data_IF_152517545288
#
_entry.id   IF_152517545288
#
_cell.length_a   1.000
_cell.length_b   1.000
_cell.length_c   1.000
_cell.angle_alpha   90.00
_cell.angle_beta   90.00
_cell.angle_gamma   90.00
#
_symmetry.space_group_name_H-M   'P 1'
#
loop_
_entity.id
_entity.type
_entity.pdbx_description
1 polymer ?
#
# COMPACT_ATOMS: atom_id res chain seq x y z
N UNK A 1 7.65 7.88 18.69
CA UNK A 1 6.99 7.45 17.12
C UNK A 1 7.41 8.06 15.86
N UNK A 2 8.56 7.74 14.67
CA UNK A 2 9.16 8.33 13.96
C UNK A 2 8.89 8.17 12.49
N UNK A 3 7.48 7.59 12.60
CA UNK A 3 6.25 7.39 11.12
C UNK A 3 5.40 8.29 11.26
N UNK A 4 5.44 9.25 10.30
CA UNK A 4 3.90 10.26 10.05
C UNK A 4 2.82 9.63 9.95
N UNK A 5 1.84 10.41 10.40
CA UNK A 5 0.30 9.88 9.87
C UNK A 5 0.22 10.68 8.85
N UNK A 6 -1.27 10.12 8.73
CA UNK A 6 -1.99 10.86 6.86
C UNK A 6 -3.34 11.60 7.51
N UNK A 7 -3.30 12.86 7.81
CA UNK A 7 -4.64 13.42 8.21
C UNK A 7 -5.76 13.47 6.71
N UNK A 8 -6.91 12.89 7.11
CA UNK A 8 -7.94 12.48 6.27
C UNK A 8 -9.16 14.45 6.64
N UNK A 9 -9.39 14.57 5.44
CA UNK A 9 -10.49 15.91 5.75
C UNK A 9 -11.88 15.13 4.67
N UNK A 10 -13.10 15.36 4.78
CA UNK A 10 -14.29 15.83 4.58
C UNK A 10 -14.39 16.73 3.68
N UNK A 11 -14.35 18.33 3.66
CA UNK A 11 -14.10 19.47 2.97
C UNK A 11 -12.54 19.43 2.31
N UNK A 12 -12.68 20.20 0.72
CA UNK A 12 -11.54 20.31 0.34
C UNK A 12 -10.96 21.74 1.22
N UNK A 13 -11.74 22.62 1.87
CA UNK A 13 -11.42 24.08 2.45
C UNK A 13 -10.73 23.29 3.53
N UNK A 14 -10.84 22.71 4.17
CA UNK A 14 -10.10 22.19 5.62
C UNK A 14 -8.78 21.82 5.34
N UNK A 15 -8.05 21.46 4.21
CA UNK A 15 -6.87 21.62 3.66
C UNK A 15 -6.32 23.06 4.27
N UNK A 16 -6.76 24.17 4.39
CA UNK A 16 -6.35 25.58 4.72
C UNK A 16 -6.01 25.56 5.93
N UNK A 17 -6.24 25.16 6.89
CA UNK A 17 -6.04 24.96 8.24
C UNK A 17 -5.14 23.94 8.35
N UNK A 18 -4.75 23.19 7.50
CA UNK A 18 -3.46 22.54 8.42
C UNK A 18 -2.34 22.64 7.15
N UNK A 19 -2.04 23.66 6.47
CA UNK A 19 -1.12 24.03 5.67
C UNK A 19 -0.62 24.96 6.00
N UNK A 20 0.77 25.98 5.61
CA UNK A 20 0.97 27.18 5.18
C UNK A 20 0.63 27.84 4.01
N UNK A 21 0.77 27.08 2.83
CA UNK A 21 0.48 27.23 1.37
C UNK A 21 -0.07 26.06 0.74
N UNK A 22 -0.64 26.83 -0.10
CA UNK A 22 -0.97 25.33 -1.21
C UNK A 22 -0.46 25.80 -2.47
N UNK A 23 0.22 25.28 -2.90
CA UNK A 23 0.64 25.12 -4.25
C UNK A 23 -0.16 24.82 -5.36
N UNK A 24 0.03 26.06 -6.54
CA UNK A 24 -0.94 25.91 -7.61
C UNK A 24 -0.88 24.34 -8.32
N UNK A 25 -0.17 23.87 -8.58
CA UNK A 25 -0.10 21.75 -8.81
C UNK A 25 -0.38 21.36 -7.76
N UNK A 26 -0.88 21.41 -6.13
CA UNK A 26 -1.29 21.21 -5.27
C UNK A 26 -2.73 21.47 -5.88
N UNK A 27 -3.00 22.56 -5.90
CA UNK A 27 -4.91 22.99 -6.36
C UNK A 27 -5.09 21.42 -7.48
N UNK A 28 -4.07 21.84 -8.75
CA UNK A 28 -4.62 21.20 -9.46
C UNK A 28 -4.78 19.54 -9.41
N UNK A 29 -3.97 19.20 -8.88
CA UNK A 29 -4.62 17.73 -8.02
C UNK A 29 -5.24 17.30 -7.16
N UNK A 30 -5.72 18.14 -6.95
CA UNK A 30 -6.86 18.44 -5.10
C UNK A 30 -8.09 18.30 -6.39
N UNK A 31 -8.11 19.44 -6.98
CA UNK A 31 -9.43 19.87 -8.16
C UNK A 31 -9.75 18.43 -8.62
N UNK A 32 -8.59 17.46 -9.07
CA UNK A 32 -9.30 16.76 -10.37
C UNK A 32 -8.96 15.02 -9.98
N UNK A 33 -8.23 14.60 -8.58
CA UNK A 33 -8.07 13.30 -7.78
C UNK A 33 -8.25 13.37 -6.85
N UNK A 34 -9.23 14.67 -5.77
CA UNK A 34 -9.96 14.61 -4.48
C UNK A 34 -11.64 14.47 -4.96
N UNK A 35 -11.97 13.78 -3.87
CA UNK A 35 -11.75 12.54 -3.28
C UNK A 35 -11.35 11.40 -4.18
N UNK A 36 -10.03 11.20 -3.40
CA UNK A 36 -9.42 9.97 -4.12
C UNK A 36 -8.46 9.42 -3.17
N UNK A 37 -7.63 8.34 -4.00
CA UNK A 37 -6.45 8.02 -3.29
C UNK A 37 -5.11 8.49 -3.49
N UNK A 38 -5.45 9.76 -3.18
CA UNK A 38 -3.82 10.38 -3.70
C UNK A 38 -3.71 10.96 -2.57
N UNK A 39 -2.81 11.22 -2.05
CA UNK A 39 -2.48 11.64 -0.99
C UNK A 39 -1.04 12.62 -0.89
N UNK A 40 -1.56 13.85 -0.39
CA UNK A 40 -0.43 15.62 -1.09
C UNK A 40 0.52 15.38 0.43
N UNK A 41 1.60 16.08 0.40
CA UNK A 41 2.33 16.30 1.53
C UNK A 41 2.60 17.98 0.92
N UNK A 42 2.56 18.57 1.96
CA UNK A 42 2.50 19.78 2.07
C UNK A 42 3.08 20.54 3.26
N UNK A 43 3.76 21.55 3.18
CA UNK A 43 4.58 22.63 4.16
C UNK A 43 3.06 22.54 5.20
N UNK A 44 3.40 22.12 6.57
CA UNK A 44 2.45 22.20 7.46
C UNK A 44 2.14 23.43 8.06
N UNK A 45 0.98 23.80 9.06
CA UNK A 45 1.04 25.17 10.02
C UNK A 45 1.33 24.22 11.06
N UNK A 46 1.05 25.18 11.86
CA UNK A 46 1.87 25.57 13.51
C UNK A 46 0.52 24.29 14.63
N UNK A 47 -1.01 24.73 13.68
CA UNK A 47 -2.00 24.09 14.22
C UNK A 47 -1.98 21.82 14.18
N UNK A 48 -1.13 21.85 13.03
CA UNK A 48 -0.59 19.81 12.64
C UNK A 48 0.38 19.55 13.63
N UNK A 49 0.25 19.04 15.51
CA UNK A 49 0.44 18.47 16.50
C UNK A 49 2.00 17.50 15.59
N UNK A 50 2.61 17.74 16.46
CA UNK A 50 4.04 17.17 16.47
C UNK A 50 3.85 15.18 16.04
N UNK A 51 3.07 14.87 16.59
CA UNK A 51 2.53 13.24 16.84
C UNK A 51 2.31 13.13 15.28
N UNK A 52 1.63 13.99 15.08
CA UNK A 52 1.19 13.40 13.80
C UNK A 52 2.45 13.83 12.39
N UNK A 53 3.24 14.67 12.55
CA UNK A 53 4.41 14.51 11.29
C UNK A 53 5.20 13.77 11.73
N UNK A 54 5.36 13.29 12.91
CA UNK A 54 6.87 12.98 13.67
C UNK A 54 8.04 13.87 13.82
N UNK A 55 7.67 15.33 14.08
CA UNK A 55 8.49 16.69 14.02
C UNK A 55 8.96 16.95 12.91
N UNK A 56 8.43 16.76 11.42
CA UNK A 56 8.48 17.02 10.01
C UNK A 56 7.67 18.56 10.13
N UNK A 57 7.91 19.63 9.07
CA UNK A 57 7.87 20.74 8.80
C UNK A 57 6.73 20.19 7.31
N UNK A 58 6.57 18.83 7.45
CA UNK A 58 5.27 18.69 6.78
C UNK A 58 4.40 17.89 6.93
N UNK A 59 2.96 17.97 6.41
CA UNK A 59 2.12 17.41 7.05
C UNK A 59 1.74 16.32 5.69
N UNK A 60 1.22 15.17 5.66
CA UNK A 60 0.16 14.47 4.46
C UNK A 60 -1.38 14.37 4.79
N UNK A 61 -2.04 15.08 3.72
CA UNK A 61 -3.40 15.13 3.82
C UNK A 61 -3.96 14.58 2.59
N UNK A 62 -5.13 13.47 2.75
CA UNK A 62 -5.97 12.95 1.67
C UNK A 62 -7.32 13.29 2.77
N UNK A 63 -8.30 13.48 0.89
CA UNK A 63 -9.62 13.74 0.74
C UNK A 63 -9.80 12.24 0.71
N UNK A 64 -10.44 11.33 0.78
CA UNK A 64 -10.71 9.76 0.72
C UNK A 64 -12.03 9.68 0.20
N UNK A 65 -11.81 9.56 -1.15
CA UNK A 65 -13.18 8.38 -1.62
C UNK A 65 -13.93 7.17 -1.12
N UNK A 66 -14.76 7.82 -0.14
CA UNK A 66 -15.47 6.57 0.18
C UNK A 66 -16.51 7.28 1.35
N UNK A 67 -17.62 7.36 0.95
CA UNK A 67 -18.93 7.80 1.69
C UNK A 67 -18.77 7.35 3.55
N UNK A 68 -18.31 6.29 3.58
CA UNK A 68 -18.24 6.04 5.57
C UNK A 68 -17.29 6.98 6.12
N UNK A 69 -15.92 6.72 5.26
CA UNK A 69 -14.92 7.88 5.67
C UNK A 69 -15.36 9.24 5.65
N UNK A 70 -15.98 9.44 4.62
CA UNK A 70 -16.66 11.62 4.67
C UNK A 70 -17.45 11.26 5.94
N UNK A 71 -18.41 10.54 5.84
CA UNK A 71 -19.48 10.97 6.94
C UNK A 71 -18.87 10.67 8.20
N UNK A 72 -17.82 9.80 8.85
CA UNK A 72 -17.17 10.00 9.56
C UNK A 72 -16.37 11.19 10.73
N UNK A 73 -16.13 11.60 9.43
CA UNK A 73 -15.18 13.21 9.39
C UNK A 73 -15.95 13.90 9.87
N UNK A 74 -17.50 14.16 8.91
CA UNK A 74 -18.11 15.06 8.88
C UNK A 74 -18.39 15.34 10.48
N UNK A 75 -19.05 14.09 10.59
CA UNK A 75 -19.55 14.12 12.06
C UNK A 75 -18.51 14.34 13.37
N UNK A 76 -17.65 13.92 12.86
CA UNK A 76 -16.41 14.40 14.07
C UNK A 76 -16.09 15.86 14.26
N UNK A 77 -16.25 16.68 13.32
CA UNK A 77 -16.62 18.02 12.68
C UNK A 77 -14.69 18.09 13.22
N UNK A 78 -13.35 17.34 12.94
CA UNK A 78 -12.09 17.67 12.75
C UNK A 78 -11.72 16.73 12.24
N UNK A 79 -10.60 17.04 11.40
CA UNK A 79 -9.70 16.41 10.60
C UNK A 79 -8.93 14.82 11.38
N UNK A 80 -9.28 13.93 10.45
CA UNK A 80 -8.84 12.96 11.06
C UNK A 80 -7.59 12.24 10.94
N UNK A 81 -6.92 12.35 11.56
CA UNK A 81 -5.65 11.40 11.38
C UNK A 81 -5.38 9.73 11.33
N UNK A 82 -5.38 9.02 10.43
CA UNK A 82 -5.19 7.45 10.48
C UNK A 82 -4.17 7.14 9.65
N UNK A 83 -3.28 6.25 10.31
CA UNK A 83 -2.65 4.93 9.27
C UNK A 83 -3.51 4.01 8.50
N UNK A 84 -2.88 2.67 7.86
CA UNK A 84 -3.84 1.56 8.11
C UNK A 84 -3.77 0.70 9.78
N UNK A 85 -4.99 0.36 9.37
CA UNK A 85 -6.10 -0.35 10.85
C UNK A 85 -5.37 -1.79 11.11
N UNK A 86 -4.17 -1.63 11.05
CA UNK A 86 -3.46 -3.08 11.57
C UNK A 86 -2.40 -2.81 12.66
N UNK A 87 -2.17 -4.05 13.34
CA UNK A 87 -0.77 -4.33 13.74
C UNK A 87 0.18 -4.50 13.24
N UNK A 88 1.04 -3.19 13.73
CA UNK A 88 2.47 -2.94 12.90
C UNK A 88 3.18 -4.07 12.33
N UNK A 89 3.82 -4.18 11.12
CA UNK A 89 4.18 -4.85 10.12
C UNK A 89 3.43 -5.82 9.67
N UNK A 90 1.70 -6.18 9.88
CA UNK A 90 0.84 -6.87 9.10
C UNK A 90 0.23 -6.26 7.70
N UNK A 91 0.13 -7.20 6.88
CA UNK A 91 -0.60 -6.66 5.78
C UNK A 91 -1.33 -6.00 6.12
N UNK A 92 -1.78 -4.61 5.35
CA UNK A 92 -2.72 -3.66 5.68
C UNK A 92 -4.22 -4.14 5.20
N UNK A 93 -5.20 -3.79 6.14
CA UNK A 93 -6.48 -4.53 6.16
C UNK A 93 -7.65 -4.24 4.97
N UNK A 94 -8.01 -4.94 4.45
CA UNK A 94 -9.08 -4.69 3.85
C UNK A 94 -10.44 -4.57 3.45
N UNK A 95 -10.74 -5.29 5.11
CA UNK A 95 -12.13 -5.47 5.41
C UNK A 95 -12.20 -5.50 6.85
N UNK A 96 -13.60 -5.55 7.49
CA UNK A 96 -13.61 -5.35 9.10
C UNK A 96 -12.99 -6.31 9.41
N UNK A 97 -12.94 -7.78 8.64
CA UNK A 97 -12.86 -9.02 9.68
C UNK A 97 -11.22 -8.67 9.60
N UNK A 98 -10.26 -8.03 8.61
CA UNK A 98 -9.27 -8.01 9.14
C UNK A 98 -8.44 -6.88 10.19
N UNK A 99 -9.49 -5.65 10.30
CA UNK A 99 -9.35 -5.30 11.27
C UNK A 99 -9.71 -5.35 12.45
N UNK A 100 -10.69 -6.50 13.22
CA UNK A 100 -11.26 -6.96 14.08
C UNK A 100 -10.41 -8.34 14.56
N UNK A 101 -9.74 -8.79 13.70
CA UNK A 101 -8.57 -9.96 13.91
C UNK A 101 -7.17 -9.21 14.52
N UNK A 102 -7.04 -7.99 14.23
CA UNK A 102 -5.62 -7.27 14.53
C UNK A 102 -5.93 -6.13 15.75
N UNK A 103 -7.20 -5.71 15.84
CA UNK A 103 -7.64 -4.59 16.94
C UNK A 103 -8.91 -4.80 17.43
N UNK A 104 -9.17 -6.26 17.68
CA UNK A 104 -10.45 -6.44 18.64
C UNK A 104 -10.10 -6.46 20.19
N UNK A 105 -10.54 -5.49 20.91
CA UNK A 105 -10.37 -5.29 22.44
C UNK A 105 -9.17 -4.44 22.80
N UNK A 106 -8.52 -3.26 21.43
CA UNK A 106 -7.62 -2.19 21.25
C UNK A 106 -7.91 -0.96 21.20
N UNK A 107 -9.33 -0.94 19.97
CA UNK A 107 -10.25 0.20 19.93
C UNK A 107 -11.42 0.47 20.57
N UNK A 108 -12.11 1.67 20.44
CA UNK A 108 -13.07 1.51 21.01
C UNK A 108 -14.13 1.17 20.08
N UNK A 109 -13.80 1.58 18.66
CA UNK A 109 -15.47 0.96 17.54
C UNK A 109 -14.25 0.67 16.43
N UNK A 110 -15.33 -0.30 15.60
CA UNK A 110 -15.14 -0.86 14.05
C UNK A 110 -15.99 -0.16 13.73
N UNK A 111 -15.49 0.01 12.39
CA UNK A 111 -17.02 0.77 11.28
C UNK A 111 -16.34 -0.45 10.31
N UNK A 112 -17.91 -1.33 10.15
CA UNK A 112 -17.89 -2.38 8.94
C UNK A 112 -18.05 -1.58 7.27
N UNK A 113 -17.69 -1.24 6.69
CA UNK A 113 -17.84 -0.69 5.41
C UNK A 113 -17.85 -1.41 4.29
N UNK A 114 -17.51 -3.15 4.36
CA UNK A 114 -17.19 -3.94 3.53
C UNK A 114 -16.19 -4.12 3.01
N UNK A 115 -15.49 -4.79 2.08
CA UNK A 115 -14.40 -4.49 1.58
C UNK A 115 -13.86 -3.46 1.09
N UNK A 116 -12.71 -3.16 0.26
CA UNK A 116 -12.38 -1.84 -0.09
C UNK A 116 -12.01 -2.04 -1.33
N UNK A 117 -12.58 -1.55 -2.34
CA UNK A 117 -12.38 -1.10 -3.65
C UNK A 117 -11.04 -1.56 -4.33
N UNK A 118 -9.98 -0.29 -4.06
CA UNK A 118 -8.65 -0.31 -4.91
C UNK A 118 -7.68 -1.34 -3.85
N UNK A 119 -7.70 -1.76 -3.05
CA UNK A 119 -6.92 -3.29 -2.13
C UNK A 119 -5.45 -2.25 -1.70
N UNK A 120 -4.97 -1.45 -2.16
CA UNK A 120 -3.85 -1.13 -2.40
C UNK A 120 -3.68 0.50 -1.47
N UNK A 121 -2.73 1.05 -0.62
CA UNK A 121 -2.87 2.61 -0.21
C UNK A 121 -2.75 3.22 -1.24
N UNK A 122 -3.18 5.23 -1.05
CA UNK A 122 -2.94 6.08 -1.48
C UNK A 122 -1.74 6.11 -2.12
N UNK A 123 -1.74 6.63 -3.35
CA UNK A 123 -0.31 7.29 -3.83
C UNK A 123 0.27 8.69 -2.77
N UNK A 124 1.27 8.47 -2.66
CA UNK A 124 2.12 9.81 -1.58
C UNK A 124 2.67 10.56 -2.21
N UNK A 125 2.02 11.72 -2.68
CA UNK A 125 3.02 12.36 -3.05
C UNK A 125 3.43 13.94 -2.54
N UNK A 126 4.98 13.74 -2.88
CA UNK A 126 5.35 15.26 -2.33
C UNK A 126 5.26 16.22 -3.43
N UNK A 127 4.76 17.42 -2.76
CA UNK A 127 4.35 18.68 -3.57
C UNK A 127 5.22 19.78 -3.45
N UNK A 128 6.14 19.36 -2.16
CA UNK A 128 6.81 20.68 -1.81
C UNK A 128 7.80 21.21 -2.49
N UNK A 129 8.32 20.59 -3.28
CA UNK A 129 9.46 21.64 -4.49
C UNK A 129 8.37 21.57 -5.64
N UNK A 130 9.60 22.18 -6.96
CA UNK A 130 8.93 22.19 -8.26
C UNK A 130 8.22 21.24 -8.67
N UNK A 131 9.37 20.11 -9.00
CA UNK A 131 9.11 18.71 -9.19
C UNK A 131 8.46 17.83 -8.65
N UNK A 132 7.42 17.30 -8.70
CA UNK A 132 6.42 16.58 -7.82
C UNK A 132 6.87 14.82 -7.33
N UNK A 133 7.50 14.81 -6.53
CA UNK A 133 7.53 13.70 -6.23
C UNK A 133 6.95 12.67 -5.73
N UNK A 134 6.92 10.94 -6.68
CA UNK A 134 6.25 9.83 -5.68
C UNK A 134 7.09 9.16 -4.63
N UNK A 135 6.43 9.02 -3.62
CA UNK A 135 7.20 8.86 -2.09
C UNK A 135 6.70 7.25 -2.06
N UNK A 136 5.36 7.28 -2.27
CA UNK A 136 4.86 5.69 -2.25
C UNK A 136 4.13 5.65 -3.50
N UNK A 137 4.11 4.81 -4.49
CA UNK A 137 2.84 4.09 -5.27
C UNK A 137 1.83 3.57 -4.88
N UNK A 138 0.62 3.85 -5.27
CA UNK A 138 -0.51 3.30 -4.94
C UNK A 138 -1.58 3.53 -6.05
N UNK A 139 -2.61 4.06 -5.68
CA UNK A 139 -4.16 3.48 -6.14
C UNK A 139 -3.97 5.02 -7.80
N UNK A 140 -3.48 5.99 -7.57
CA UNK A 140 -3.06 6.87 -8.60
C UNK A 140 -1.73 6.68 -9.57
N UNK A 141 -2.06 6.16 -10.31
CA UNK A 141 -0.68 5.97 -11.41
C UNK A 141 0.31 7.22 -11.34
N UNK A 142 1.40 7.02 -11.75
CA UNK A 142 2.47 8.40 -12.34
C UNK A 142 1.69 9.06 -13.56
N UNK A 143 1.04 7.87 -14.48
CA UNK A 143 0.97 8.81 -15.51
C UNK A 143 -0.59 9.65 -15.38
N UNK A 144 -1.13 9.30 -14.58
CA UNK A 144 -2.14 10.01 -13.93
C UNK A 144 -2.04 11.54 -13.40
N UNK A 145 -0.58 11.66 -12.88
CA UNK A 145 -0.27 12.67 -12.46
C UNK A 145 0.51 13.45 -13.25
N UNK A 146 1.11 12.46 -14.22
CA UNK A 146 2.13 13.30 -14.89
C UNK A 146 1.08 14.19 -16.43
N UNK A 147 -0.22 13.80 -16.76
CA UNK A 147 -1.66 14.48 -17.28
C UNK A 147 -1.27 15.63 -16.74
N UNK A 148 -1.48 15.79 -15.47
CA UNK A 148 -1.50 17.44 -14.59
C UNK A 148 -0.50 18.12 -14.61
N UNK A 149 0.62 16.84 -14.36
CA UNK A 149 1.69 18.66 -13.79
C UNK A 149 2.45 18.53 -14.43
N UNK A 150 2.76 17.49 -15.67
CA UNK A 150 3.92 17.63 -16.40
C UNK A 150 5.12 16.65 -16.20
N UNK A 151 6.13 16.40 -16.08
CA UNK A 151 7.44 15.29 -15.11
C UNK A 151 7.06 15.72 -13.59
N UNK A 152 7.17 14.35 -13.36
CA UNK A 152 6.89 13.62 -12.50
C UNK A 152 8.28 12.68 -11.95
N UNK A 153 8.87 12.80 -10.52
CA UNK A 153 9.98 12.18 -10.41
C UNK A 153 9.48 11.08 -9.31
N UNK A 154 10.35 9.91 -9.60
CA UNK A 154 9.61 8.69 -8.63
C UNK A 154 10.58 8.64 -7.86
N UNK A 155 10.85 8.52 -6.20
CA UNK A 155 11.75 8.64 -5.25
C UNK A 155 12.66 7.40 -5.15
N UNK A 156 13.84 7.51 -5.89
CA UNK A 156 14.69 6.54 -5.96
C UNK A 156 15.34 5.94 -4.58
N UNK A 157 15.35 6.70 -3.22
CA UNK A 157 15.75 6.42 -2.41
C UNK A 157 15.41 5.37 -1.53
N UNK A 158 15.70 4.10 -1.83
CA UNK A 158 15.97 3.18 -1.24
C UNK A 158 17.11 2.79 -0.38
N UNK A 159 17.65 3.94 0.06
CA UNK A 159 18.80 4.05 0.93
C UNK A 159 18.54 5.29 1.73
N UNK A 160 18.74 5.08 3.06
CA UNK A 160 19.43 5.95 4.09
C UNK A 160 18.93 7.63 3.97
N UNK A 161 17.49 8.31 4.34
CA UNK A 161 16.89 8.90 5.13
C UNK A 161 16.80 8.35 6.77
N UNK A 162 17.56 9.40 7.80
CA UNK A 162 17.11 8.49 9.50
C UNK A 162 15.63 8.96 9.61
N UNK A 163 14.97 9.70 9.14
CA UNK A 163 13.87 9.68 9.44
C UNK A 163 12.63 9.74 7.71
N UNK A 164 11.67 8.99 7.99
CA UNK A 164 10.81 8.46 6.37
C UNK A 164 9.75 9.95 6.78
N UNK A 165 9.58 10.33 5.29
CA UNK A 165 9.12 11.41 5.13
C UNK A 165 7.75 10.89 4.45
N UNK A 166 7.64 9.68 4.17
CA UNK A 166 6.01 9.42 4.57
C UNK A 166 5.78 7.89 5.16
N UNK A 167 4.23 7.30 5.44
CA UNK A 167 4.16 5.80 5.97
C UNK A 167 4.67 4.35 5.02
N UNK A 168 5.21 4.03 5.46
CA UNK A 168 5.96 2.75 4.96
C UNK A 168 6.87 2.71 4.55
N UNK A 169 7.92 3.95 4.83
CA UNK A 169 8.80 3.56 3.51
C UNK A 169 10.71 2.68 5.10
N UNK A 170 10.21 2.72 6.06
CA UNK A 170 10.98 2.73 6.97
C UNK A 170 11.42 0.70 7.64
N UNK A 171 10.42 0.25 7.55
CA UNK A 171 10.50 -1.12 8.24
C UNK A 171 9.34 -2.18 7.50
N UNK A 172 9.70 -3.45 7.78
CA UNK A 172 9.26 -4.70 7.46
C UNK A 172 7.86 -4.64 7.32
N UNK A 173 7.10 -4.00 5.98
CA UNK A 173 5.82 -3.18 6.12
C UNK A 173 5.46 -4.48 5.16
N UNK A 174 4.10 -5.23 5.36
CA UNK A 174 3.27 -5.79 4.54
C UNK A 174 3.53 -6.98 4.75
N UNK A 175 4.32 -7.69 5.84
CA UNK A 175 4.56 -8.87 5.35
C UNK A 175 3.71 -10.14 6.54
N UNK A 176 3.51 -11.10 5.56
CA UNK A 176 2.51 -11.97 6.46
C UNK A 176 3.52 -12.46 7.26
N UNK A 177 2.98 -13.56 8.25
CA UNK A 177 3.61 -14.68 9.35
C UNK A 177 4.47 -15.07 8.54
N UNK A 178 4.50 -15.99 7.33
CA UNK A 178 5.03 -16.99 6.51
C UNK A 178 6.38 -15.87 5.45
N UNK A 179 7.21 -16.15 5.31
CA UNK A 179 8.45 -15.98 4.50
C UNK A 179 7.75 -15.85 3.02
N UNK A 180 8.06 -14.36 2.29
CA UNK A 180 7.88 -14.82 0.91
C UNK A 180 9.24 -14.18 0.33
N UNK A 181 9.14 -14.74 -0.72
CA UNK A 181 10.43 -15.05 -2.12
C UNK A 181 9.55 -14.93 -3.52
N UNK A 182 10.56 -13.73 -3.94
CA UNK A 182 9.67 -13.54 -5.40
C UNK A 182 10.59 -14.09 -6.36
N UNK A 183 9.92 -14.54 -7.52
CA UNK A 183 10.69 -15.23 -8.40
C UNK A 183 10.23 -14.63 -9.94
N UNK A 184 11.60 -13.65 -10.19
CA UNK A 184 11.47 -12.79 -11.41
C UNK A 184 11.99 -13.36 -12.80
N UNK A 185 11.49 -13.34 -13.82
CA UNK A 185 12.32 -13.83 -14.82
C UNK A 185 11.17 -14.47 -16.56
N UNK A 186 11.81 -14.92 -17.41
CA UNK A 186 10.94 -16.02 -18.39
C UNK A 186 10.17 -16.67 -17.56
N UNK A 187 8.23 -16.83 -17.96
CA UNK A 187 7.35 -17.07 -17.65
C UNK A 187 7.67 -18.39 -17.19
N UNK A 188 7.89 -19.39 -18.22
CA UNK A 188 8.27 -20.58 -17.66
C UNK A 188 9.36 -21.12 -16.52
N UNK A 189 10.11 -20.30 -16.69
CA UNK A 189 11.19 -20.57 -16.21
C UNK A 189 10.79 -20.23 -14.38
N UNK A 190 10.24 -19.42 -14.50
CA UNK A 190 9.82 -19.05 -12.94
C UNK A 190 9.01 -19.67 -12.52
N UNK A 191 7.73 -20.45 -13.45
CA UNK A 191 6.91 -21.91 -12.80
C UNK A 191 7.65 -22.72 -12.47
N UNK A 192 8.70 -23.36 -13.49
CA UNK A 192 9.94 -24.34 -12.64
C UNK A 192 10.36 -24.02 -11.89
N UNK A 193 10.77 -22.60 -11.61
CA UNK A 193 11.65 -23.14 -10.06
C UNK A 193 10.90 -22.71 -9.16
N UNK A 194 9.45 -21.96 -8.65
CA UNK A 194 8.58 -22.23 -8.09
C UNK A 194 8.25 -23.50 -7.69
N UNK A 195 8.38 -24.53 -8.60
CA UNK A 195 7.75 -25.57 -8.31
C UNK A 195 8.93 -26.85 -7.70
N UNK A 196 10.29 -26.14 -8.52
CA UNK A 196 11.73 -26.50 -7.51
C UNK A 196 11.42 -26.43 -6.30
N UNK A 197 11.57 -25.13 -6.04
CA UNK A 197 11.44 -24.28 -4.86
C UNK A 197 10.19 -24.81 -3.71
N UNK A 198 9.15 -25.05 -4.14
CA UNK A 198 7.97 -25.69 -3.77
C UNK A 198 8.29 -27.47 -3.31
N UNK A 199 8.94 -28.07 -4.06
CA UNK A 199 9.60 -29.48 -3.45
C UNK A 199 10.29 -29.56 -2.46
N UNK A 200 11.37 -28.83 -2.79
CA UNK A 200 12.86 -28.71 -1.72
C UNK A 200 11.94 -28.04 -0.68
N UNK A 201 11.06 -26.86 -0.66
CA UNK A 201 10.31 -26.56 0.89
C UNK A 201 9.80 -27.48 1.61
N UNK A 202 8.50 -28.51 0.74
CA UNK A 202 8.28 -29.65 1.43
C UNK A 202 9.04 -30.54 1.85
N UNK A 203 10.00 -31.20 1.19
CA UNK A 203 11.61 -31.93 1.63
C UNK A 203 11.24 -31.14 3.10
N UNK A 204 11.81 -30.08 3.51
CA UNK A 204 11.96 -29.83 4.47
C UNK A 204 10.80 -29.72 5.83
N UNK A 205 9.73 -30.30 5.60
CA UNK A 205 8.49 -30.01 6.15
C UNK A 205 8.01 -29.18 6.18
N UNK A 206 8.10 -27.92 5.51
CA UNK A 206 6.94 -27.16 5.18
C UNK A 206 6.18 -26.65 4.67
N UNK A 207 5.16 -26.18 4.81
CA UNK A 207 3.53 -25.89 4.35
C UNK A 207 3.67 -24.49 3.33
N UNK A 208 3.67 -25.11 2.02
CA UNK A 208 4.01 -23.82 0.78
C UNK A 208 2.58 -23.51 0.12
N UNK A 209 3.14 -22.04 0.13
CA UNK A 209 1.71 -21.14 -0.45
C UNK A 209 2.39 -20.59 -1.30
N UNK A 210 1.87 -20.68 -2.66
CA UNK A 210 2.13 -19.50 -3.88
C UNK A 210 1.07 -18.83 -4.27
N UNK A 211 1.93 -17.38 -4.64
CA UNK A 211 1.05 -16.99 -4.88
C UNK A 211 0.99 -16.62 -6.38
N UNK A 212 0.31 -16.31 -6.94
CA UNK A 212 0.22 -15.84 -8.94
C UNK A 212 -1.10 -15.15 -8.93
N UNK A 213 -1.24 -15.19 -10.72
CA UNK A 213 -1.99 -15.09 -11.33
C UNK A 213 -3.36 -16.05 -11.59
N UNK A 214 -4.19 -15.74 -12.22
CA UNK A 214 -4.69 -16.85 -12.60
C UNK A 214 -4.89 -17.75 -13.78
N UNK A 215 -3.95 -17.34 -14.83
CA UNK A 215 -3.75 -17.79 -15.90
C UNK A 215 -2.34 -19.24 -15.28
N UNK A 216 -1.42 -18.93 -14.49
CA UNK A 216 -0.51 -19.62 -13.79
C UNK A 216 -0.71 -20.58 -12.57
N UNK A 217 -2.01 -20.04 -11.79
CA UNK A 217 -2.39 -20.85 -10.85
C UNK A 217 -1.89 -22.58 -11.47
N UNK A 218 -2.98 -23.05 -12.25
CA UNK A 218 -2.90 -24.66 -12.62
C UNK A 218 -1.59 -25.23 -13.09
N UNK A 219 -0.47 -24.41 -13.32
CA UNK A 219 1.14 -24.63 -12.87
C UNK A 219 1.94 -25.12 -12.45
N UNK A 220 1.44 -24.83 -11.15
CA UNK A 220 2.37 -25.04 -9.86
C UNK A 220 1.50 -26.04 -9.12
N UNK A 221 2.54 -26.70 -8.05
CA UNK A 221 2.25 -27.40 -7.30
C UNK A 221 2.69 -27.85 -5.65
N UNK A 222 1.64 -26.66 -5.38
CA UNK A 222 2.10 -26.26 -3.84
C UNK A 222 0.83 -26.95 -3.08
N UNK A 223 1.05 -26.47 -1.65
CA UNK A 223 -0.10 -27.30 -0.50
C UNK A 223 -1.32 -25.85 -0.64
N UNK A 224 -1.22 -24.89 -1.01
CA UNK A 224 -1.68 -23.78 -1.04
C UNK A 224 -1.53 -22.58 -2.27
N UNK A 225 -2.17 -22.50 -3.44
CA UNK A 225 -2.32 -22.32 -4.43
C UNK A 225 -3.32 -20.43 -4.23
N UNK A 226 -2.95 -19.60 -4.28
CA UNK A 226 -3.67 -18.51 -4.50
C UNK A 226 -3.86 -17.96 -5.45
N UNK A 227 -4.82 -17.37 -6.62
CA UNK A 227 -4.96 -16.44 -7.47
C UNK A 227 -5.21 -15.16 -6.60
N UNK A 228 -3.90 -14.49 -7.07
CA UNK A 228 -4.35 -12.71 -6.75
C UNK A 228 -5.24 -12.00 -7.68
N UNK A 229 -5.25 -12.73 -8.81
CA UNK A 229 -6.45 -11.98 -9.93
C UNK A 229 -5.47 -12.21 -11.17
N UNK A 230 -6.27 -11.85 -12.33
CA UNK A 230 -5.33 -11.85 -13.69
C UNK A 230 -4.50 -10.63 -13.79
N UNK A 231 -3.60 -11.17 -15.03
CA UNK A 231 -2.59 -9.77 -16.13
C UNK A 231 -3.31 -9.25 -16.73
N UNK A 232 -4.77 -9.66 -16.71
CA UNK A 232 -5.00 -8.47 -18.11
C UNK A 232 -6.69 -7.80 -17.54
N UNK A 233 -6.35 -7.73 -15.87
CA UNK A 233 -6.95 -6.72 -14.87
C UNK A 233 -6.36 -6.39 -13.75
N UNK A 234 -5.23 -5.40 -13.78
CA UNK A 234 -4.19 -5.26 -12.98
C UNK A 234 -4.71 -4.77 -11.94
N UNK A 235 -5.99 -4.38 -11.80
CA UNK A 235 -6.72 -3.26 -10.47
C UNK A 235 -6.88 -4.37 -9.62
N UNK A 236 -7.87 -5.86 -10.42
CA UNK A 236 -8.14 -7.26 -9.46
C UNK A 236 -6.58 -7.43 -8.40
N UNK A 237 -5.81 -7.89 -8.99
CA UNK A 237 -4.41 -7.83 -8.57
C UNK A 237 -4.65 -7.33 -7.47
N UNK A 238 -4.29 -5.96 -7.39
CA UNK A 238 -4.32 -4.76 -6.65
C UNK A 238 -5.55 -4.95 -5.28
N UNK A 239 -6.62 -5.22 -5.91
CA UNK A 239 -7.83 -5.33 -4.92
C UNK A 239 -7.43 -6.83 -3.68
N UNK A 240 -7.16 -7.69 -4.42
CA UNK A 240 -6.74 -8.66 -3.79
C UNK A 240 -5.97 -8.77 -3.21
N UNK A 241 -4.61 -8.34 -3.48
CA UNK A 241 -2.81 -8.57 -2.96
C UNK A 241 -2.83 -8.94 -1.41
N UNK A 242 -3.84 -7.82 -0.45
CA UNK A 242 -3.25 -8.18 0.77
C UNK A 242 -4.18 -9.43 1.71
N UNK A 243 -5.76 -9.43 0.74
CA UNK A 243 -6.60 -10.73 1.10
C UNK A 243 -5.96 -11.93 1.07
N UNK A 244 -5.05 -12.15 -0.43
CA UNK A 244 -4.06 -13.34 -0.49
C UNK A 244 -3.28 -13.68 0.50
N UNK A 245 -2.47 -12.50 0.82
CA UNK A 245 -1.64 -12.46 2.22
C UNK A 245 -2.30 -12.91 3.42
N UNK A 246 -3.19 -12.17 3.44
CA UNK A 246 -3.50 -12.60 4.87
C UNK A 246 -4.03 -14.09 5.06
N UNK A 247 -4.76 -14.91 3.71
CA UNK A 247 -5.13 -15.97 3.85
C UNK A 247 -4.39 -16.97 3.92
N UNK A 248 -3.04 -16.33 3.15
CA UNK A 248 -1.57 -17.46 3.78
C UNK A 248 -1.36 -17.85 5.32
N UNK A 249 -1.75 -16.43 5.80
CA UNK A 249 -1.84 -16.65 7.29
C UNK A 249 -2.49 -16.91 8.29
N UNK A 250 -3.73 -17.00 7.75
CA UNK A 250 -5.21 -18.23 8.32
C UNK A 250 -4.69 -19.60 7.98
N UNK A 251 -4.45 -20.02 6.60
CA UNK A 251 -3.91 -21.26 5.90
C UNK A 251 -2.31 -21.76 6.78
N UNK A 252 -1.69 -20.79 7.95
CA UNK A 252 -0.67 -21.29 8.46
C UNK A 252 0.48 -21.88 7.29
N UNK A 253 0.61 -21.22 6.50
CA UNK A 253 1.52 -21.39 5.91
C UNK A 253 3.12 -20.99 5.90
N UNK A 254 4.48 -21.90 5.73
CA UNK A 254 5.31 -21.54 6.39
C UNK A 254 6.32 -20.66 5.28
N UNK A 255 6.05 -20.50 3.73
CA UNK A 255 6.57 -20.01 2.94
C UNK A 255 5.76 -20.06 1.85
N UNK A 256 5.72 -19.02 1.51
CA UNK A 256 5.07 -17.91 0.06
C UNK A 256 6.23 -17.87 -1.16
N UNK A 257 5.69 -18.60 -2.18
CA UNK A 257 6.47 -18.27 -3.18
C UNK A 257 5.60 -17.11 -4.08
N UNK A 258 5.92 -16.20 -4.48
CA UNK A 258 5.25 -14.96 -5.74
C UNK A 258 6.22 -15.17 -6.98
N UNK A 259 5.35 -15.13 -8.25
CA UNK A 259 5.56 -14.98 -9.47
C UNK A 259 5.46 -13.26 -9.27
N UNK A 260 6.67 -12.36 -9.83
CA UNK A 260 6.38 -10.94 -10.29
C UNK A 260 5.46 -10.68 -11.37
N UNK A 261 5.20 -9.46 -11.13
CA UNK A 261 3.74 -8.27 -11.67
C UNK A 261 4.50 -7.60 -12.27
N UNK A 262 3.79 -7.07 -13.89
CA UNK A 262 3.94 -5.60 -14.73
C UNK A 262 4.19 -4.77 -13.45
N UNK A 263 5.22 -3.94 -13.71
CA UNK A 263 5.26 -2.60 -13.22
C UNK A 263 4.45 -1.24 -14.25
N UNK A 264 3.57 -1.64 -14.37
CA UNK A 264 3.04 -0.99 -15.42
C UNK A 264 1.59 -0.24 -14.52
N UNK A 265 1.86 1.24 -14.21
CA UNK A 265 0.28 1.69 -13.75
C UNK A 265 0.05 1.17 -12.91
N UNK A 266 -1.02 0.70 -11.94
CA UNK A 266 -1.37 -0.04 -10.60
C UNK A 266 -0.51 -0.97 -10.41
N UNK A 267 0.31 -1.84 -11.23
CA UNK A 267 1.76 -2.77 -10.87
C UNK A 267 2.58 -2.32 -10.09
N UNK A 268 3.21 -1.27 -10.08
CA UNK A 268 3.81 -0.47 -9.17
C UNK A 268 3.99 -0.33 -7.60
N UNK A 269 2.26 -0.19 -7.78
CA UNK A 269 1.69 -0.47 -6.18
C UNK A 269 1.86 -1.80 -5.79
N UNK A 270 1.49 -2.58 -6.44
CA UNK A 270 2.07 -4.36 -6.41
C UNK A 270 3.18 -4.69 -5.83
N UNK A 271 3.68 -4.30 -7.18
CA UNK A 271 5.52 -4.85 -7.07
C UNK A 271 5.93 -3.71 -5.58
N UNK A 272 5.93 -2.74 -5.11
CA UNK A 272 6.43 -2.22 -4.55
C UNK A 272 6.15 -2.82 -2.72
N UNK A 273 4.65 -3.40 -2.85
CA UNK A 273 4.18 -3.92 -1.73
C UNK A 273 5.15 -4.97 -1.38
N UNK A 274 4.96 -5.80 -3.07
CA UNK A 274 5.57 -7.69 -2.66
C UNK A 274 7.08 -7.48 -2.33
N UNK A 275 8.02 -6.50 -2.61
CA UNK A 275 9.40 -5.97 -2.66
C UNK A 275 9.61 -5.47 -1.13
N UNK A 276 8.57 -5.13 0.01
CA UNK A 276 8.80 -4.68 1.10
C UNK A 276 8.17 -6.08 1.99
N UNK A 277 7.55 -6.79 1.43
CA UNK A 277 6.60 -7.85 2.59
C UNK A 277 7.55 -8.94 2.35
N UNK A 278 8.64 -9.40 1.02
CA UNK A 278 9.63 -10.49 0.90
C UNK A 278 11.05 -9.49 1.07
N UNK A 279 11.24 -8.33 1.99
CA UNK A 279 12.45 -7.69 2.21
C UNK A 279 13.63 -7.96 1.30
N UNK A 280 13.05 -7.66 -0.32
CA UNK A 280 13.73 -8.05 -0.97
C UNK A 280 14.50 -8.86 -1.24
N UNK A 281 13.94 -10.15 -1.06
CA UNK A 281 14.14 -11.36 -1.69
C UNK A 281 13.71 -11.41 -2.84
N UNK A 282 14.88 -11.41 -3.40
CA UNK A 282 13.57 -11.77 -5.14
C UNK A 282 15.01 -13.04 -5.71
N UNK A 283 14.58 -14.01 -6.85
CA UNK A 283 15.19 -15.12 -7.05
C UNK A 283 15.10 -14.80 -9.01
N UNK A 284 15.86 -14.39 -9.51
CA UNK A 284 15.99 -14.25 -11.41
C UNK A 284 16.05 -15.16 -11.86
N UNK A 285 15.76 -15.29 -12.64
CA UNK A 285 15.57 -16.78 -13.90
C UNK A 285 15.79 -16.62 -15.24
#
# INVERSE_FOLDING_TARGET
NDNPLIVHISNINDVTNLVTEIPQMAKKLMDNLWPGPLTLILKRSDTVPDIITAGLDTVAVRMPDNPVALRLIEAAGVPVAAPSANLSGRPSPTSAKHVEEDLTGRVDFIIDGGVCDVGVESTVLDVTGEIPIILRPGGVTIEMIEKLTGRVDADTQTKSTDKPRSPGMKYRHYSPKADIILVEGDNDKVIGKINELSSLAKEKGLKVGVLSTKENCKYYNSDVILSVGSVKTPDEIASNLFECLRKFDDLKVDIIYSETFSEDGIGRAVMNRLKKASAGKIIKV
#
